data_IF_990768107169
#
_entry.id   IF_990768107169
#
_cell.length_a   1.000
_cell.length_b   1.000
_cell.length_c   1.000
_cell.angle_alpha   90.00
_cell.angle_beta   90.00
_cell.angle_gamma   90.00
#
_symmetry.space_group_name_H-M   'P 1'
#
loop_
_entity.id
_entity.type
_entity.pdbx_description
1 polymer ?
#
# COMPACT_ATOMS: atom_id res chain seq x y z
N UNK A 1 12.63 -4.68 14.35
CA UNK A 1 13.95 -5.75 13.46
C UNK A 1 13.06 -7.07 12.78
N UNK A 2 13.06 -6.99 11.75
CA UNK A 2 12.15 -8.19 11.41
C UNK A 2 12.39 -9.68 11.79
N UNK A 3 11.14 -10.55 12.28
CA UNK A 3 11.35 -11.79 12.63
C UNK A 3 10.94 -12.63 11.69
N UNK A 4 11.59 -13.08 11.36
CA UNK A 4 11.52 -14.69 10.73
C UNK A 4 11.50 -16.42 10.91
N UNK A 5 10.49 -17.40 10.97
CA UNK A 5 10.38 -18.78 11.24
C UNK A 5 10.99 -19.70 9.52
N UNK A 6 11.38 -20.42 10.14
CA UNK A 6 11.55 -21.21 8.84
C UNK A 6 11.37 -22.94 9.24
N UNK A 7 10.31 -23.54 8.56
CA UNK A 7 9.56 -24.49 8.93
C UNK A 7 9.82 -25.35 8.00
N UNK A 8 11.08 -26.24 7.65
CA UNK A 8 11.18 -27.29 6.91
C UNK A 8 11.86 -28.88 7.44
N UNK A 9 11.28 -29.62 7.67
CA UNK A 9 11.84 -31.26 8.31
C UNK A 9 13.66 -31.38 7.54
N UNK A 10 14.44 -30.82 6.71
CA UNK A 10 15.60 -31.27 6.35
C UNK A 10 16.50 -29.92 7.29
N UNK A 11 17.14 -30.64 8.11
CA UNK A 11 18.49 -29.64 9.20
C UNK A 11 19.15 -28.76 8.09
N UNK A 12 20.10 -29.41 7.41
CA UNK A 12 20.94 -28.82 7.01
C UNK A 12 20.36 -27.35 5.96
N UNK A 13 19.04 -27.67 5.52
CA UNK A 13 18.61 -26.41 4.06
C UNK A 13 17.84 -25.43 5.62
N UNK A 14 17.32 -26.29 6.33
CA UNK A 14 17.10 -25.18 7.95
C UNK A 14 17.95 -24.58 8.61
N UNK A 15 19.29 -24.88 8.43
CA UNK A 15 20.83 -24.31 8.64
C UNK A 15 21.19 -23.18 7.91
N UNK A 16 20.92 -23.61 6.91
CA UNK A 16 22.02 -22.77 5.52
C UNK A 16 20.71 -21.26 5.70
N UNK A 17 19.25 -21.71 5.20
CA UNK A 17 18.44 -20.48 5.28
C UNK A 17 18.74 -19.55 6.66
N UNK A 18 18.61 -20.17 8.18
CA UNK A 18 18.61 -19.59 9.10
C UNK A 18 20.11 -18.43 9.08
N UNK A 19 21.12 -19.30 8.66
CA UNK A 19 22.38 -18.54 8.38
C UNK A 19 22.27 -17.34 7.59
N UNK A 20 21.37 -17.32 6.16
CA UNK A 20 21.11 -16.26 5.57
C UNK A 20 20.24 -15.29 6.39
N UNK A 21 19.44 -15.63 6.69
CA UNK A 21 18.27 -14.39 7.49
C UNK A 21 18.69 -13.85 8.10
N UNK A 22 20.03 -14.36 9.05
CA UNK A 22 21.16 -13.54 10.27
C UNK A 22 22.00 -12.61 9.22
N UNK A 23 22.43 -12.84 8.36
CA UNK A 23 23.38 -12.28 7.42
C UNK A 23 22.66 -11.21 6.90
N UNK A 24 20.96 -11.17 6.65
CA UNK A 24 20.23 -10.20 6.11
C UNK A 24 19.39 -9.11 7.04
N UNK A 25 20.43 -9.33 8.73
CA UNK A 25 19.56 -9.09 9.72
C UNK A 25 18.39 -8.87 10.54
N UNK A 26 17.97 -9.84 9.79
CA UNK A 26 16.72 -10.12 10.83
C UNK A 26 16.95 -11.40 11.69
N UNK A 27 15.74 -11.35 12.87
CA UNK A 27 15.94 -12.37 13.75
C UNK A 27 15.33 -14.00 13.16
N UNK A 28 15.59 -14.79 13.17
CA UNK A 28 15.63 -16.25 12.90
C UNK A 28 14.96 -17.14 13.82
N UNK A 29 14.04 -17.80 13.44
CA UNK A 29 13.71 -18.71 14.44
C UNK A 29 13.61 -20.24 13.65
N UNK A 30 13.28 -21.46 13.96
CA UNK A 30 13.31 -22.75 12.82
C UNK A 30 12.04 -23.77 14.04
N UNK A 31 11.73 -24.18 13.09
CA UNK A 31 11.30 -25.71 13.69
C UNK A 31 11.07 -27.01 11.84
N UNK A 32 10.97 -27.67 13.00
CA UNK A 32 11.51 -29.27 12.25
C UNK A 32 10.18 -30.01 11.79
N UNK A 33 8.67 -29.17 12.34
CA UNK A 33 7.63 -29.67 12.20
C UNK A 33 6.89 -28.72 12.85
N UNK A 34 5.62 -29.81 12.48
CA UNK A 34 4.20 -28.45 12.25
C UNK A 34 3.19 -28.12 13.39
N UNK A 35 4.05 -29.05 14.61
CA UNK A 35 3.75 -28.95 16.23
C UNK A 35 4.70 -27.50 16.52
N UNK A 36 6.09 -28.06 16.27
CA UNK A 36 6.83 -27.24 16.68
C UNK A 36 6.83 -25.55 16.34
N UNK A 37 6.45 -25.60 14.87
CA UNK A 37 6.05 -24.30 14.56
C UNK A 37 4.84 -23.78 14.91
N UNK A 38 3.73 -24.52 15.25
CA UNK A 38 3.04 -23.95 16.18
C UNK A 38 3.58 -22.89 17.62
N UNK A 39 4.24 -24.12 18.25
CA UNK A 39 4.44 -23.64 19.38
C UNK A 39 5.39 -22.55 19.29
N UNK A 40 6.55 -22.18 18.06
CA UNK A 40 7.01 -20.70 17.95
C UNK A 40 6.29 -20.00 17.85
N UNK A 41 5.51 -19.61 16.94
CA UNK A 41 4.60 -18.82 16.07
C UNK A 41 3.61 -18.03 17.48
N UNK A 42 3.30 -19.28 18.61
CA UNK A 42 3.04 -18.35 19.63
C UNK A 42 3.24 -17.85 21.05
N UNK A 43 4.97 -18.44 21.09
CA UNK A 43 5.75 -18.26 22.15
C UNK A 43 6.52 -16.53 21.65
N UNK A 44 6.35 -16.46 20.07
CA UNK A 44 7.15 -15.20 19.89
C UNK A 44 6.49 -14.60 18.33
N UNK A 45 6.91 -13.12 18.14
CA UNK A 45 6.99 -12.26 17.49
C UNK A 45 7.11 -12.93 15.69
N UNK A 46 6.42 -13.18 15.03
CA UNK A 46 6.78 -13.33 13.50
C UNK A 46 6.32 -12.80 12.58
N UNK A 47 6.98 -12.04 12.01
CA UNK A 47 6.63 -11.23 10.67
C UNK A 47 6.26 -11.95 9.63
N UNK A 48 7.20 -13.62 9.08
CA UNK A 48 7.41 -14.31 7.85
C UNK A 48 7.68 -15.65 8.08
N UNK A 49 6.93 -16.55 7.62
CA UNK A 49 7.27 -18.04 7.93
C UNK A 49 7.54 -18.29 6.37
N UNK A 50 8.60 -19.16 6.12
CA UNK A 50 9.19 -19.79 4.97
C UNK A 50 8.34 -21.34 5.71
N UNK A 51 7.53 -22.26 5.23
CA UNK A 51 6.73 -23.38 5.17
C UNK A 51 6.96 -24.02 4.12
N UNK A 52 7.65 -25.61 4.78
CA UNK A 52 7.21 -26.54 3.91
C UNK A 52 6.19 -26.85 3.46
N UNK A 53 5.62 -27.97 2.75
CA UNK A 53 4.60 -28.43 2.46
C UNK A 53 4.54 -29.72 3.17
N UNK A 54 5.21 -30.25 2.69
CA UNK A 54 6.17 -32.07 3.17
C UNK A 54 6.62 -32.20 4.79
N UNK A 55 5.98 -31.58 5.89
CA UNK A 55 5.96 -31.78 6.82
C UNK A 55 6.05 -33.21 7.40
N UNK A 56 6.72 -33.80 8.45
CA UNK A 56 6.67 -34.96 8.86
C UNK A 56 5.43 -35.55 9.30
N UNK A 57 4.56 -34.67 10.17
CA UNK A 57 3.37 -34.89 10.98
C UNK A 57 1.88 -34.02 10.81
N UNK A 58 2.05 -33.26 9.58
CA UNK A 58 1.31 -32.16 8.99
C UNK A 58 1.47 -31.81 7.25
N UNK A 59 0.42 -31.59 6.68
CA UNK A 59 0.26 -30.70 5.20
C UNK A 59 0.77 -29.40 5.69
N UNK A 60 1.84 -29.10 5.18
CA UNK A 60 1.88 -27.20 5.21
C UNK A 60 1.00 -26.67 4.83
N UNK A 61 0.02 -26.75 4.11
CA UNK A 61 -1.23 -26.18 3.23
C UNK A 61 -2.21 -25.44 4.51
N UNK A 62 -2.54 -26.79 5.06
CA UNK A 62 -3.34 -27.24 6.39
C UNK A 62 -2.89 -26.21 7.74
N UNK A 63 -1.19 -25.91 7.61
CA UNK A 63 -0.65 -25.15 9.04
C UNK A 63 -1.38 -23.85 8.34
N UNK A 64 -1.20 -23.09 7.34
CA UNK A 64 -1.44 -21.72 7.36
C UNK A 64 -2.58 -21.29 7.65
N UNK A 65 -3.95 -21.71 7.93
CA UNK A 65 -4.88 -21.08 8.78
C UNK A 65 -4.87 -21.50 10.09
N UNK A 66 -3.81 -22.48 10.66
CA UNK A 66 -3.36 -22.04 12.80
C UNK A 66 -2.62 -21.23 12.96
N UNK A 67 -1.57 -20.73 11.83
CA UNK A 67 -0.82 -20.06 12.37
C UNK A 67 -1.27 -18.28 11.78
N UNK A 68 -2.37 -18.16 11.06
CA UNK A 68 -2.58 -16.89 10.93
C UNK A 68 -3.74 -17.06 12.24
N UNK A 69 -4.38 -18.09 12.52
CA UNK A 69 -5.08 -17.85 13.89
C UNK A 69 -4.22 -17.03 14.85
N UNK A 70 -3.28 -18.02 15.08
CA UNK A 70 -2.10 -17.33 16.44
C UNK A 70 -1.91 -16.16 15.72
N UNK A 71 -1.43 -15.65 14.64
CA UNK A 71 -0.31 -14.74 14.06
C UNK A 71 -1.12 -14.06 13.26
N UNK A 72 -2.27 -13.05 13.07
CA UNK A 72 -2.88 -12.76 12.11
C UNK A 72 -2.46 -11.76 10.70
N UNK A 73 -1.56 -11.54 10.94
CA UNK A 73 -0.86 -10.50 10.54
C UNK A 73 0.65 -10.90 9.70
N UNK A 74 0.61 -12.14 9.84
CA UNK A 74 2.44 -13.22 9.39
C UNK A 74 2.06 -13.60 7.68
N UNK A 75 2.86 -13.10 7.33
CA UNK A 75 3.49 -13.23 5.93
C UNK A 75 3.82 -14.74 5.51
N UNK A 76 2.78 -15.80 4.92
CA UNK A 76 3.53 -17.11 4.51
C UNK A 76 3.72 -17.40 3.34
N UNK A 77 5.10 -18.12 3.42
CA UNK A 77 5.82 -18.27 1.55
C UNK A 77 6.24 -19.68 1.80
N UNK A 78 5.64 -21.01 0.79
CA UNK A 78 5.21 -21.51 0.64
C UNK A 78 6.95 -22.48 0.02
N UNK A 79 7.26 -23.33 0.75
CA UNK A 79 8.89 -24.58 0.01
C UNK A 79 7.80 -25.18 -0.41
N UNK A 80 7.71 -25.69 -2.33
CA UNK A 80 7.10 -26.24 -2.20
C UNK A 80 8.24 -27.23 -3.89
N UNK A 81 7.94 -28.71 -3.87
CA UNK A 81 8.82 -29.41 -4.89
C UNK A 81 7.92 -29.37 -6.36
N UNK A 82 8.96 -29.31 -7.19
CA UNK A 82 8.86 -28.98 -8.62
C UNK A 82 7.50 -29.57 -9.22
N UNK A 83 7.07 -30.41 -8.98
CA UNK A 83 5.26 -31.38 -9.32
C UNK A 83 3.94 -30.92 -9.13
N UNK A 84 3.95 -29.60 -8.41
CA UNK A 84 2.76 -29.22 -8.22
C UNK A 84 2.17 -28.09 -8.57
N UNK A 85 1.72 -27.63 -9.80
CA UNK A 85 1.56 -25.96 -9.99
C UNK A 85 -0.25 -25.89 -9.62
N UNK A 86 -0.75 -27.31 -8.87
CA UNK A 86 -1.82 -27.14 -8.47
C UNK A 86 -1.74 -26.51 -6.98
N UNK A 87 -1.00 -27.51 -6.21
CA UNK A 87 -0.27 -27.28 -4.87
C UNK A 87 0.03 -25.64 -4.98
N UNK A 88 0.32 -25.50 -5.65
CA UNK A 88 1.15 -23.44 -5.61
C UNK A 88 0.21 -22.71 -5.53
N UNK A 89 -1.29 -23.27 -5.95
CA UNK A 89 -2.32 -22.34 -6.61
C UNK A 89 -3.38 -22.32 -5.01
N UNK A 90 -3.16 -23.85 -4.44
CA UNK A 90 -3.99 -24.37 -3.46
C UNK A 90 -3.25 -23.57 -1.92
N UNK A 91 -1.92 -23.12 -2.09
CA UNK A 91 -1.27 -22.36 -1.20
C UNK A 91 -1.70 -21.17 -1.44
N UNK A 92 -1.85 -20.17 -2.20
CA UNK A 92 -1.82 -19.15 -1.87
C UNK A 92 -3.52 -18.77 -2.16
N UNK A 93 -4.54 -19.67 -2.07
CA UNK A 93 -5.76 -19.68 -1.79
C UNK A 93 -5.97 -19.81 0.11
N UNK A 94 -5.36 -20.73 0.20
CA UNK A 94 -5.30 -20.79 1.81
C UNK A 94 -4.52 -19.71 2.17
N UNK A 95 -4.17 -18.97 1.83
CA UNK A 95 -4.16 -17.55 2.21
C UNK A 95 -2.21 -17.56 2.46
N UNK A 96 -1.19 -18.29 1.70
CA UNK A 96 -0.30 -17.93 1.65
C UNK A 96 0.16 -16.40 0.78
N UNK A 97 1.23 -15.72 0.71
CA UNK A 97 1.64 -14.55 -0.18
C UNK A 97 2.20 -15.22 -1.07
N UNK A 98 3.10 -16.05 -1.21
CA UNK A 98 3.85 -16.72 -1.96
C UNK A 98 4.67 -18.08 -2.34
N UNK A 99 5.14 -18.70 -2.99
CA UNK A 99 5.86 -19.55 -2.27
C UNK A 99 7.54 -19.63 -3.98
N UNK A 100 8.31 -20.77 -3.02
CA UNK A 100 9.18 -20.96 -3.79
C UNK A 100 9.32 -22.73 -4.10
N UNK A 101 9.83 -22.77 -5.36
CA UNK A 101 10.14 -23.86 -5.92
C UNK A 101 11.24 -25.09 -5.71
N UNK A 102 11.28 -25.98 -4.78
CA UNK A 102 12.80 -26.71 -4.16
C UNK A 102 12.91 -27.57 -5.91
N UNK A 103 14.21 -27.71 -6.44
CA UNK A 103 15.67 -26.92 -6.14
C UNK A 103 15.51 -25.85 -6.11
N UNK A 104 15.73 -24.92 -5.22
CA UNK A 104 15.68 -23.30 -5.14
C UNK A 104 17.46 -22.78 -4.85
N UNK A 105 18.02 -21.66 -5.30
CA UNK A 105 18.99 -21.19 -5.04
C UNK A 105 18.85 -20.13 -3.84
N UNK A 106 20.06 -20.06 -3.08
CA UNK A 106 20.46 -18.49 -2.08
C UNK A 106 20.15 -17.53 -2.77
N UNK A 107 20.17 -17.16 -3.98
CA UNK A 107 19.19 -16.08 -4.71
C UNK A 107 18.14 -15.60 -4.46
N UNK A 108 17.44 -16.90 -4.83
CA UNK A 108 16.10 -16.92 -5.12
C UNK A 108 15.23 -16.33 -3.61
N UNK A 109 15.63 -17.23 -2.85
CA UNK A 109 15.35 -17.21 -1.93
C UNK A 109 15.63 -16.04 -0.52
N UNK A 110 16.93 -15.13 -1.08
CA UNK A 110 17.50 -13.96 -0.72
C UNK A 110 16.55 -12.90 -1.12
N UNK A 111 16.07 -12.87 -2.27
CA UNK A 111 15.16 -12.01 -3.09
C UNK A 111 14.01 -12.34 -2.91
N UNK A 112 13.10 -13.27 -2.60
CA UNK A 112 11.82 -13.19 -1.93
C UNK A 112 11.77 -12.61 -0.21
N UNK A 113 12.87 -13.45 0.33
CA UNK A 113 12.96 -12.89 1.82
C UNK A 113 12.84 -11.04 1.63
N UNK A 114 13.99 -10.45 0.22
CA UNK A 114 14.21 -8.75 0.78
C UNK A 114 12.74 -8.54 0.32
N UNK A 115 12.06 -8.72 -1.01
CA UNK A 115 10.74 -8.56 -1.16
C UNK A 115 9.69 -8.40 -0.66
N UNK A 116 9.40 -9.36 0.43
CA UNK A 116 8.07 -9.62 1.39
C UNK A 116 8.68 -8.60 2.29
N UNK A 117 9.92 -8.63 3.19
CA UNK A 117 10.35 -7.99 4.46
C UNK A 117 10.30 -6.32 3.83
N UNK A 118 10.64 -5.65 2.61
CA UNK A 118 10.36 -4.76 2.47
C UNK A 118 9.05 -4.41 1.79
N UNK A 119 8.27 -4.96 2.03
CA UNK A 119 6.83 -5.14 1.29
C UNK A 119 6.10 -4.87 2.61
N UNK A 120 6.45 -5.54 3.40
CA UNK A 120 5.92 -5.08 4.88
C UNK A 120 6.41 -4.08 6.01
N UNK A 121 7.60 -3.62 5.66
CA UNK A 121 8.31 -2.32 6.26
C UNK A 121 7.48 -1.18 5.52
N UNK A 122 7.33 -1.19 3.99
CA UNK A 122 6.15 -0.29 3.30
C UNK A 122 4.63 -0.47 3.93
N UNK A 123 4.57 -1.44 3.95
CA UNK A 123 2.92 -1.41 4.32
C UNK A 123 3.24 -0.70 5.67
N UNK A 124 3.94 -1.28 6.85
CA UNK A 124 3.61 -0.95 8.37
C UNK A 124 4.61 0.95 8.02
N UNK A 125 4.68 1.14 7.21
CA UNK A 125 5.33 2.95 7.30
C UNK A 125 3.67 3.58 6.73
N UNK A 126 3.09 3.15 5.65
CA UNK A 126 2.15 3.52 5.32
C UNK A 126 1.08 2.84 6.68
N UNK A 127 1.13 2.54 7.15
CA UNK A 127 0.04 2.45 8.47
C UNK A 127 0.57 3.28 9.83
N UNK A 128 2.06 3.24 9.73
CA UNK A 128 2.34 3.96 10.81
C UNK A 128 2.36 5.27 10.31
N UNK A 129 2.40 5.53 9.39
CA UNK A 129 1.83 7.47 8.46
C UNK A 129 0.57 7.15 8.42
N UNK A 130 -0.38 6.21 8.62
CA UNK A 130 -1.46 6.53 9.17
C UNK A 130 -2.05 6.23 10.38
N UNK A 131 -0.96 6.15 11.72
CA UNK A 131 -0.86 6.27 12.74
C UNK A 131 -0.64 7.50 13.69
N UNK A 132 0.06 8.85 12.67
CA UNK A 132 -0.34 10.15 12.89
C UNK A 132 -1.33 10.57 12.37
N UNK A 133 -2.71 10.88 12.37
CA UNK A 133 -3.73 11.08 11.61
C UNK A 133 -2.93 13.07 11.19
N UNK A 134 -3.67 13.05 9.92
CA UNK A 134 -2.96 14.28 9.05
C UNK A 134 -2.79 15.90 9.91
N UNK A 135 -3.87 15.69 11.01
CA UNK A 135 -4.10 17.00 11.98
C UNK A 135 -2.70 17.20 12.67
N UNK A 136 -2.28 15.80 13.04
CA UNK A 136 -0.90 15.83 13.85
C UNK A 136 0.42 16.36 13.55
N UNK A 137 0.85 16.26 11.75
CA UNK A 137 1.96 16.68 10.54
C UNK A 137 1.47 18.80 10.76
N UNK A 138 0.60 19.30 11.57
CA UNK A 138 0.24 20.19 11.61
C UNK A 138 0.47 20.84 13.06
N UNK A 139 1.81 21.36 12.77
CA UNK A 139 2.50 21.70 14.13
C UNK A 139 1.57 23.22 14.69
N UNK A 140 1.61 23.18 15.94
CA UNK A 140 0.77 24.64 16.56
C UNK A 140 -0.07 24.51 17.85
N UNK A 141 0.18 25.38 18.39
CA UNK A 141 -1.04 25.00 19.99
C UNK A 141 -1.56 26.34 19.95
N UNK A 142 -1.37 27.06 19.51
CA UNK A 142 -2.05 28.56 19.40
C UNK A 142 -3.81 28.56 19.12
N UNK A 143 -4.32 29.70 19.28
CA UNK A 143 -5.77 29.48 19.50
C UNK A 143 -6.05 29.33 17.84
N UNK A 144 -5.65 30.41 16.74
CA UNK A 144 -5.96 30.52 15.57
C UNK A 144 -5.29 29.27 14.73
N UNK A 145 -4.38 28.15 15.34
CA UNK A 145 -4.26 26.69 14.73
C UNK A 145 -4.88 25.63 15.20
N UNK A 146 -6.00 25.95 15.96
CA UNK A 146 -6.55 24.90 16.96
C UNK A 146 -7.98 25.26 15.89
N UNK A 147 -8.35 26.65 15.86
CA UNK A 147 -9.71 26.69 14.78
C UNK A 147 -9.46 25.99 13.49
N UNK A 148 -8.32 26.30 12.90
CA UNK A 148 -7.95 25.75 11.40
C UNK A 148 -7.86 23.97 11.70
N UNK A 149 -7.05 23.05 12.63
CA UNK A 149 -7.39 21.82 13.19
C UNK A 149 -9.09 21.21 13.43
N UNK A 150 -9.73 22.32 13.89
CA UNK A 150 -11.27 22.47 14.65
C UNK A 150 -12.00 21.96 12.63
N UNK A 151 -11.59 23.05 11.82
CA UNK A 151 -11.99 23.18 10.71
C UNK A 151 -11.93 21.96 9.61
N UNK A 152 -10.60 21.67 10.16
CA UNK A 152 -9.87 20.11 9.15
C UNK A 152 -11.17 19.45 9.63
N UNK A 153 -11.38 18.97 11.06
CA UNK A 153 -12.15 17.96 11.43
C UNK A 153 -13.56 17.63 10.42
N UNK A 154 -13.93 19.32 10.95
CA UNK A 154 -15.50 19.25 10.77
C UNK A 154 -15.78 18.99 8.62
N UNK A 155 -14.43 19.54 8.05
CA UNK A 155 -14.36 19.33 6.50
C UNK A 155 -14.58 17.96 6.18
N UNK A 156 -13.61 17.12 7.24
CA UNK A 156 -13.52 15.71 6.73
C UNK A 156 -14.42 15.09 6.73
N UNK A 157 -15.63 15.43 7.68
CA UNK A 157 -16.70 14.94 8.04
C UNK A 157 -18.09 14.76 6.59
N UNK A 158 -17.93 15.43 5.37
CA UNK A 158 -18.67 15.95 5.22
C UNK A 158 -17.90 15.95 3.34
N UNK A 159 -19.13 15.25 1.84
CA UNK A 159 -18.97 15.51 0.97
C UNK A 159 -18.77 16.87 -0.09
N UNK A 160 -18.59 17.53 0.63
CA UNK A 160 -18.61 18.86 0.10
C UNK A 160 -17.05 19.09 -0.23
N UNK A 161 -16.59 20.41 -1.78
CA UNK A 161 -15.34 20.59 -1.77
C UNK A 161 -14.84 21.74 -0.70
N UNK A 162 -14.01 21.62 -0.42
CA UNK A 162 -13.21 22.71 0.64
C UNK A 162 -11.99 23.43 -0.40
N UNK A 163 -12.43 24.74 -0.19
CA UNK A 163 -11.55 25.79 -0.58
C UNK A 163 -10.59 26.39 1.07
N UNK A 164 -9.16 25.69 0.82
CA UNK A 164 -7.72 26.10 1.55
C UNK A 164 -7.71 27.36 1.07
N UNK A 165 -7.87 28.76 1.67
CA UNK A 165 -6.98 29.89 1.32
C UNK A 165 -6.00 30.03 2.39
N UNK A 166 -4.96 31.07 2.04
CA UNK A 166 -3.70 31.56 2.70
C UNK A 166 -2.71 32.10 1.98
N UNK A 167 -1.29 32.58 2.32
CA UNK A 167 -0.43 32.82 1.46
C UNK A 167 0.54 32.25 1.11
N UNK A 168 1.66 32.13 0.28
CA UNK A 168 2.43 30.77 -0.61
C UNK A 168 3.42 30.57 1.06
N UNK A 169 3.39 28.88 1.12
CA UNK A 169 4.49 29.03 2.63
C UNK A 169 3.25 28.43 3.38
N UNK A 170 2.35 28.99 3.75
CA UNK A 170 1.23 28.83 5.26
C UNK A 170 1.01 27.11 5.37
N UNK A 171 1.33 26.16 4.32
CA UNK A 171 0.97 24.91 4.76
C UNK A 171 -0.61 23.97 4.00
N UNK A 172 -1.07 25.29 3.18
CA UNK A 172 -1.99 24.70 2.54
C UNK A 172 -2.15 23.33 1.82
N UNK A 173 -1.64 23.42 1.84
CA UNK A 173 -1.25 21.36 1.23
C UNK A 173 -1.73 20.42 2.30
N UNK A 174 -0.85 21.09 3.79
CA UNK A 174 -0.79 20.12 4.60
C UNK A 174 -2.11 20.27 5.51
N UNK A 175 -2.78 21.41 5.35
CA UNK A 175 -4.71 21.43 5.49
C UNK A 175 -5.30 20.22 4.67
N UNK A 176 -5.10 20.34 3.36
CA UNK A 176 -5.70 19.66 2.07
C UNK A 176 -5.42 17.88 2.33
N UNK A 177 -4.20 17.53 2.75
CA UNK A 177 -3.42 16.12 3.12
C UNK A 177 -4.39 15.85 4.35
N UNK A 178 -4.23 16.76 5.77
CA UNK A 178 -5.05 16.24 6.64
C UNK A 178 -6.79 16.28 6.78
N UNK A 179 -7.26 17.01 5.62
CA UNK A 179 -8.68 16.61 5.69
C UNK A 179 -9.10 15.20 4.66
N UNK A 180 -8.01 15.01 4.41
CA UNK A 180 -8.28 13.83 3.36
C UNK A 180 -7.85 12.75 4.36
N UNK A 181 -7.15 12.59 5.17
CA UNK A 181 -6.12 11.44 6.39
C UNK A 181 -7.35 11.76 7.39
N UNK A 182 -8.20 12.50 7.61
CA UNK A 182 -9.27 12.57 8.38
C UNK A 182 -10.24 11.98 8.20
N UNK A 183 -10.79 11.64 7.29
CA UNK A 183 -11.70 11.10 6.92
C UNK A 183 -12.29 9.55 7.05
N UNK A 184 -13.44 9.68 7.49
CA UNK A 184 -13.80 8.47 7.71
C UNK A 184 -14.45 6.97 6.83
N UNK A 185 -13.63 6.07 6.83
CA UNK A 185 -13.86 5.10 5.41
C UNK A 185 -13.54 5.60 4.18
N UNK A 186 -11.95 6.41 4.35
CA UNK A 186 -11.47 6.48 2.94
C UNK A 186 -10.45 5.44 2.48
N UNK A 187 -11.07 4.93 1.77
CA UNK A 187 -9.84 3.89 0.79
C UNK A 187 -9.05 3.83 -0.44
N UNK A 188 -9.61 5.52 -1.25
CA UNK A 188 -8.84 6.02 -1.98
C UNK A 188 -7.62 6.94 -1.69
N UNK A 189 -7.25 7.36 -2.86
CA UNK A 189 -5.59 7.90 -2.92
C UNK A 189 -5.81 9.64 -3.15
N UNK A 190 -4.92 10.26 -2.31
CA UNK A 190 -4.89 11.76 -2.25
C UNK A 190 -3.99 11.62 -3.50
N UNK A 191 -4.75 13.03 -4.96
CA UNK A 191 -3.95 13.47 -5.96
C UNK A 191 -3.91 14.73 -6.03
N UNK A 192 -2.20 15.05 -5.86
CA UNK A 192 -2.22 16.68 -6.17
C UNK A 192 -1.94 16.90 -7.36
N UNK A 193 -2.86 18.23 -7.78
CA UNK A 193 -2.70 19.04 -9.20
C UNK A 193 -2.23 20.27 -9.01
N UNK A 194 -1.04 20.51 -9.54
CA UNK A 194 -0.57 22.07 -9.89
C UNK A 194 -1.19 22.25 -10.99
N UNK A 195 -2.22 23.60 -10.76
CA UNK A 195 -2.77 24.49 -11.50
C UNK A 195 -1.90 25.60 -12.29
N UNK A 196 -0.15 26.01 -11.96
CA UNK A 196 0.45 26.20 -12.24
C UNK A 196 1.02 25.99 -13.55
N UNK A 197 0.68 25.45 -14.24
CA UNK A 197 0.79 24.61 -15.29
C UNK A 197 1.01 25.58 -16.71
N UNK A 198 2.42 25.67 -17.84
CA UNK A 198 1.97 26.60 -18.53
C UNK A 198 1.24 26.45 -19.64
N UNK A 199 0.48 25.52 -20.24
CA UNK A 199 -0.24 25.11 -21.43
C UNK A 199 -1.46 24.45 -21.10
N UNK A 200 -2.83 25.40 -21.36
CA UNK A 200 -3.92 24.87 -21.00
C UNK A 200 -4.13 23.67 -21.23
N UNK A 201 -3.73 22.76 -22.63
CA UNK A 201 -3.89 21.71 -23.12
C UNK A 201 -3.40 20.67 -22.38
N UNK A 202 -2.31 20.79 -21.62
CA UNK A 202 -1.27 20.04 -20.75
C UNK A 202 -2.18 19.23 -19.54
N UNK A 203 -2.61 20.33 -18.96
CA UNK A 203 -3.39 20.49 -17.39
C UNK A 203 -4.46 19.81 -17.89
N UNK A 204 -5.16 19.85 -18.88
CA UNK A 204 -6.43 19.20 -19.41
C UNK A 204 -6.38 18.11 -19.44
N UNK A 205 -5.21 17.27 -20.35
CA UNK A 205 -4.93 16.18 -20.82
C UNK A 205 -4.37 15.50 -19.39
N UNK A 206 -3.92 15.65 -18.61
CA UNK A 206 -3.30 15.64 -17.03
C UNK A 206 -4.69 14.74 -16.48
N UNK A 207 -5.86 15.87 -16.12
CA UNK A 207 -7.06 16.18 -15.32
C UNK A 207 -7.88 15.00 -15.81
N UNK A 208 -8.34 15.41 -17.07
CA UNK A 208 -8.77 14.64 -17.58
C UNK A 208 -9.23 13.33 -18.55
N UNK A 209 -7.55 12.95 -19.27
CA UNK A 209 -7.23 12.33 -19.34
C UNK A 209 -7.65 12.44 -21.29
N UNK A 210 -7.29 11.19 -21.95
CA UNK A 210 -7.37 11.20 -23.53
C UNK A 210 -7.30 10.15 -23.67
N UNK A 211 -8.34 9.66 -24.83
CA UNK A 211 -8.47 8.56 -26.04
C UNK A 211 -7.25 8.51 -27.21
N UNK A 212 -6.86 7.57 -27.80
CA UNK A 212 -5.81 7.48 -28.20
C UNK A 212 -6.79 8.08 -30.07
N UNK A 213 -6.07 9.09 -30.38
CA UNK A 213 -6.56 10.34 -31.18
C UNK A 213 -7.14 11.50 -31.22
N UNK A 214 -7.26 11.52 -29.73
CA UNK A 214 -7.76 13.04 -29.65
C UNK A 214 -7.30 14.27 -29.83
N UNK A 215 -5.50 13.62 -30.11
CA UNK A 215 -4.63 14.78 -30.80
C UNK A 215 -3.52 14.01 -31.42
N UNK A 216 -2.88 15.02 -31.93
CA UNK A 216 -1.32 14.26 -32.70
C UNK A 216 -0.76 13.50 -32.39
N UNK A 217 -0.54 13.68 -31.25
CA UNK A 217 0.56 12.97 -30.00
C UNK A 217 -0.08 11.92 -29.36
N UNK A 218 -1.25 11.79 -29.33
CA UNK A 218 -2.44 10.69 -28.48
C UNK A 218 -2.20 9.54 -29.10
N UNK A 219 -0.94 8.87 -29.31
CA UNK A 219 -0.99 7.58 -29.52
C UNK A 219 -1.43 6.50 -28.59
N UNK A 220 -1.67 6.34 -27.35
CA UNK A 220 -2.60 5.66 -26.58
C UNK A 220 -3.11 5.98 -25.87
N UNK A 221 -4.70 5.53 -25.06
CA UNK A 221 -5.31 5.75 -24.26
C UNK A 221 -4.40 6.49 -22.73
N UNK A 222 -4.71 7.16 -22.11
CA UNK A 222 -4.30 7.71 -20.91
C UNK A 222 -5.25 8.67 -19.79
N UNK A 223 -5.33 7.49 -18.94
CA UNK A 223 -5.86 7.66 -17.51
C UNK A 223 -5.65 9.04 -17.31
N UNK A 224 -6.67 10.24 -16.53
CA UNK A 224 -7.24 11.20 -16.19
C UNK A 224 -6.41 11.25 -14.55
N UNK A 225 -6.01 12.13 -13.91
CA UNK A 225 -5.72 12.68 -12.46
C UNK A 225 -7.08 12.17 -11.67
N UNK A 226 -8.57 12.57 -12.47
CA UNK A 226 -9.65 12.72 -11.69
C UNK A 226 -10.15 11.40 -11.70
N UNK A 227 -9.34 10.36 -12.84
CA UNK A 227 -9.73 9.13 -12.63
C UNK A 227 -8.97 8.06 -11.43
N UNK A 228 -7.80 8.88 -11.12
CA UNK A 228 -6.94 8.09 -10.45
C UNK A 228 -7.09 8.31 -8.91
N UNK A 229 -8.11 9.31 -8.23
CA UNK A 229 -8.48 9.95 -7.55
C UNK A 229 -10.13 9.43 -7.37
N UNK A 230 -10.30 8.57 -7.99
CA UNK A 230 -11.58 8.10 -7.79
C UNK A 230 -11.65 7.44 -6.35
N UNK A 231 -12.73 8.02 -5.43
CA UNK A 231 -13.08 7.10 -4.05
C UNK A 231 -12.02 7.98 -3.16
N UNK A 232 -10.83 8.67 -3.56
CA UNK A 232 -10.27 9.20 -2.85
C UNK A 232 -10.33 10.91 -2.59
N UNK A 233 -9.20 11.61 -2.76
CA UNK A 233 -9.25 12.94 -2.78
C UNK A 233 -8.32 13.87 -3.97
N UNK A 234 -9.16 14.64 -4.89
CA UNK A 234 -8.24 15.37 -5.58
C UNK A 234 -8.08 17.07 -5.04
N UNK A 235 -7.01 17.03 -5.08
CA UNK A 235 -6.70 18.71 -4.29
C UNK A 235 -5.78 19.32 -5.57
N UNK A 236 -6.61 20.38 -5.89
CA UNK A 236 -6.02 21.97 -7.29
C UNK A 236 -5.34 22.54 -6.30
N UNK A 237 -3.91 22.49 -6.52
CA UNK A 237 -3.13 23.86 -5.89
C UNK A 237 -2.85 24.63 -7.22
N UNK A 238 -3.28 26.30 -6.34
CA UNK A 238 -3.18 27.65 -7.00
C UNK A 238 -4.46 27.36 -8.10
N UNK A 239 -5.43 26.79 -7.90
CA UNK A 239 -6.53 26.64 -8.55
C UNK A 239 -7.14 28.05 -9.33
N UNK A 240 -6.63 29.31 -8.71
CA UNK A 240 -6.59 30.73 -9.45
C UNK A 240 -6.09 30.62 -10.85
N UNK A 241 -4.92 29.86 -10.93
CA UNK A 241 -4.59 29.55 -12.14
C UNK A 241 -4.72 28.66 -13.14
N UNK A 242 -6.23 27.95 -12.65
CA UNK A 242 -6.94 27.27 -13.78
C UNK A 242 -7.68 28.02 -15.13
N UNK A 243 -6.98 27.48 -16.56
CA UNK A 243 -7.51 28.05 -17.19
C UNK A 243 -9.01 28.32 -17.75
N UNK A 244 -9.50 29.96 -17.81
CA UNK A 244 -11.40 30.00 -18.12
C UNK A 244 -11.73 28.68 -18.99
N UNK A 245 -11.41 28.50 -19.40
CA UNK A 245 -11.81 26.70 -20.70
C UNK A 245 -12.27 25.84 -20.14
N UNK A 246 -11.51 25.23 -18.87
CA UNK A 246 -11.43 24.38 -18.18
C UNK A 246 -12.42 24.27 -17.01
N UNK A 247 -12.72 25.77 -16.57
CA UNK A 247 -13.87 26.01 -15.11
C UNK A 247 -14.91 25.57 -15.57
N UNK A 248 -15.45 25.54 -16.44
CA UNK A 248 -16.90 24.93 -16.46
C UNK A 248 -17.36 23.34 -16.57
N UNK A 249 -15.62 22.79 -16.57
CA UNK A 249 -15.75 21.05 -16.90
C UNK A 249 -15.36 21.23 -15.32
N UNK A 250 -14.44 21.38 -14.79
CA UNK A 250 -14.46 21.04 -13.23
C UNK A 250 -15.78 21.36 -12.57
N UNK A 251 -16.20 22.62 -13.13
CA UNK A 251 -17.91 22.65 -12.48
C UNK A 251 -18.79 21.34 -12.96
N UNK A 252 -18.58 20.94 -13.62
CA UNK A 252 -19.34 19.67 -13.91
C UNK A 252 -19.07 18.73 -13.22
N UNK A 253 -17.68 18.18 -13.45
CA UNK A 253 -17.35 17.41 -12.39
C UNK A 253 -17.85 17.02 -10.96
N UNK A 254 -18.03 18.82 -9.93
CA UNK A 254 -17.94 18.76 -8.55
C UNK A 254 -19.80 18.87 -8.94
N UNK A 255 -20.22 18.80 -9.55
CA UNK A 255 -21.64 18.90 -9.48
C UNK A 255 -22.27 17.53 -10.14
N UNK A 256 -22.01 17.11 -10.99
CA UNK A 256 -22.18 15.80 -11.42
C UNK A 256 -21.45 14.58 -11.05
N UNK A 257 -20.61 14.92 -10.81
CA UNK A 257 -19.32 13.18 -10.62
C UNK A 257 -18.86 12.72 -11.56
N UNK A 258 -19.27 13.43 -12.60
CA UNK A 258 -19.09 13.09 -14.42
C UNK A 258 -18.00 13.48 -14.74
N UNK A 259 -16.87 13.08 -16.00
CA UNK A 259 -16.58 14.48 -16.79
C UNK A 259 -16.16 13.35 -18.10
N UNK A 260 -15.67 14.03 -19.33
CA UNK A 260 -15.42 13.64 -20.35
C UNK A 260 -13.74 13.40 -20.53
N UNK A 261 -13.09 12.51 -20.97
CA UNK A 261 -11.85 12.81 -21.51
C UNK A 261 -11.54 14.03 -22.84
N UNK A 262 -10.32 13.95 -22.96
CA UNK A 262 -10.15 14.96 -24.44
C UNK A 262 -9.91 14.20 -25.77
N UNK A 263 -10.82 13.45 -26.59
CA UNK A 263 -11.23 13.40 -27.85
C UNK A 263 -13.06 13.42 -27.86
#
# INVERSE_FOLDING_TARGET
>A
MGAVLIVDDMEDLRFSLASLVKKEGYSVSTAADGAGALEVAASSIIDLIFLDIGLPDTDGIRLIGRLKEIVPDVDIVMLTGINDAKTAVDSLRAGAVDYIVKPFDIIEFRSTLRRIMQSRLMGKKALLETREVGLDRIIGTCEAMRRVKETILMASEVDAPVLVTGETGTGKELAARAVHDCRNHQSGVFVKVDCGTPSANLIESELFGYDKGAFTDAKTDKKGLVEVANGGTLFLDEIGNLPISLQPKLLRLIEESTFRKVG
#
